data_IF_614041374408
#
_entry.id   IF_614041374408
#
_cell.length_a   1.000
_cell.length_b   1.000
_cell.length_c   1.000
_cell.angle_alpha   90.00
_cell.angle_beta   90.00
_cell.angle_gamma   90.00
#
_symmetry.space_group_name_H-M   'P 1'
#
loop_
_entity.id
_entity.type
_entity.pdbx_description
1 polymer ?
#
# COMPACT_ATOMS: atom_id res chain seq x y z
N UNK A 1 13.67 2.91 15.55
CA UNK A 1 13.40 2.25 14.32
C UNK A 1 13.65 2.37 13.12
N UNK A 2 14.04 1.51 12.68
CA UNK A 2 14.97 1.52 11.47
C UNK A 2 14.43 1.70 9.91
N UNK A 3 14.93 3.05 9.92
CA UNK A 3 14.83 3.59 8.13
C UNK A 3 13.76 2.52 7.24
N UNK A 4 12.71 2.43 7.39
CA UNK A 4 11.16 1.90 6.91
C UNK A 4 12.12 0.61 6.30
N UNK A 5 12.60 -0.35 7.13
CA UNK A 5 13.39 -1.70 6.61
C UNK A 5 14.12 -1.63 6.10
N UNK A 6 15.20 -0.58 5.63
CA UNK A 6 16.72 -0.79 4.91
C UNK A 6 17.37 -1.98 5.90
N UNK A 7 17.41 -1.54 6.93
CA UNK A 7 18.29 -1.53 8.12
C UNK A 7 18.10 -3.60 8.02
N UNK A 8 16.81 -3.90 8.03
CA UNK A 8 16.76 -5.08 8.20
C UNK A 8 16.43 -5.85 6.78
N UNK A 9 16.43 -5.21 5.96
CA UNK A 9 16.94 -5.70 4.71
C UNK A 9 18.80 -6.25 4.61
N UNK A 10 19.73 -4.79 4.51
CA UNK A 10 20.57 -5.01 4.77
C UNK A 10 21.31 -6.06 5.36
N UNK A 11 20.62 -6.43 6.61
CA UNK A 11 21.20 -7.55 7.31
C UNK A 11 20.99 -9.11 6.90
N UNK A 12 19.54 -9.19 6.36
CA UNK A 12 19.47 -10.65 5.25
C UNK A 12 20.21 -11.03 4.16
N UNK A 13 20.96 -9.78 3.34
CA UNK A 13 21.50 -9.70 2.56
C UNK A 13 22.87 -10.03 3.11
N UNK A 14 23.81 -10.32 4.47
CA UNK A 14 24.90 -10.96 4.91
C UNK A 14 24.44 -12.45 5.26
N UNK A 15 22.73 -12.54 5.43
CA UNK A 15 22.51 -14.04 6.35
C UNK A 15 23.19 -15.06 5.75
N UNK A 16 23.26 -16.06 6.30
CA UNK A 16 23.26 -17.65 5.47
C UNK A 16 22.11 -17.89 4.63
N UNK A 17 22.39 -18.62 3.11
CA UNK A 17 21.39 -19.02 2.55
C UNK A 17 20.93 -20.32 2.92
N UNK A 18 20.50 -20.91 3.75
CA UNK A 18 20.21 -21.91 4.44
C UNK A 18 18.70 -21.78 4.74
N UNK A 19 17.94 -20.78 4.80
CA UNK A 19 16.60 -20.63 4.52
C UNK A 19 15.87 -20.32 5.92
N UNK A 20 16.57 -20.48 7.36
CA UNK A 20 16.25 -20.24 8.81
C UNK A 20 16.60 -18.58 8.63
N UNK A 21 17.20 -17.54 8.32
CA UNK A 21 17.21 -16.35 8.06
C UNK A 21 16.38 -15.79 7.06
N UNK A 22 14.79 -15.08 7.21
CA UNK A 22 14.36 -14.52 5.77
C UNK A 22 13.97 -13.25 5.93
N UNK A 23 13.55 -12.13 5.40
CA UNK A 23 13.16 -11.40 4.97
C UNK A 23 11.80 -11.22 5.31
N UNK A 24 11.09 -10.98 6.01
CA UNK A 24 9.36 -10.03 6.12
C UNK A 24 9.18 -8.99 5.64
N UNK A 25 9.20 -8.38 4.84
CA UNK A 25 9.06 -7.06 4.09
C UNK A 25 8.18 -6.50 3.13
N UNK A 26 7.49 -5.51 2.77
CA UNK A 26 6.66 -4.86 2.21
C UNK A 26 7.24 -4.25 0.98
N UNK A 27 6.09 -3.57 0.33
CA UNK A 27 6.26 -2.56 -0.46
C UNK A 27 7.38 -1.01 0.27
N UNK A 28 7.75 -1.24 1.15
CA UNK A 28 8.86 -0.45 1.53
C UNK A 28 10.20 -0.89 0.84
N UNK A 29 10.57 -1.75 0.99
CA UNK A 29 11.77 -1.76 0.27
C UNK A 29 11.75 -1.50 -1.00
N UNK A 30 10.88 -1.61 -1.76
CA UNK A 30 10.79 -0.88 -3.39
C UNK A 30 10.56 0.36 -3.44
N UNK A 31 9.85 0.93 -2.62
CA UNK A 31 9.60 2.84 -2.49
C UNK A 31 11.27 2.73 -1.67
N UNK A 32 11.95 2.54 -0.94
CA UNK A 32 13.24 3.03 -0.29
C UNK A 32 14.41 2.96 -1.36
N UNK A 33 14.63 1.67 -2.09
CA UNK A 33 15.12 1.47 -3.51
C UNK A 33 14.94 2.75 -4.30
N UNK A 34 13.91 3.07 -4.97
CA UNK A 34 13.57 4.04 -5.74
C UNK A 34 14.05 5.39 -5.63
N UNK A 35 13.94 5.78 -3.94
CA UNK A 35 13.87 6.82 -3.20
C UNK A 35 15.62 6.96 -3.06
N UNK A 36 16.20 6.14 -2.76
CA UNK A 36 17.68 5.91 -1.79
C UNK A 36 18.11 4.86 -2.96
N UNK A 37 18.58 5.49 -4.36
CA UNK A 37 18.99 4.29 -5.16
C UNK A 37 20.96 3.48 -4.83
N UNK A 38 21.53 4.41 -3.71
CA UNK A 38 22.87 4.19 -3.27
C UNK A 38 22.22 2.88 -1.93
N UNK A 39 20.75 2.29 -1.74
CA UNK A 39 20.52 1.28 -0.81
C UNK A 39 21.60 -0.01 -1.17
N UNK A 40 22.19 -0.68 -0.10
CA UNK A 40 22.85 -2.10 -0.57
C UNK A 40 22.09 -3.42 -0.63
N UNK A 41 20.99 -2.76 -0.80
CA UNK A 41 20.26 -3.80 -1.40
C UNK A 41 19.13 -3.76 -2.39
N UNK A 42 19.02 -4.38 -3.21
CA UNK A 42 17.82 -4.47 -4.54
C UNK A 42 16.30 -5.58 -3.99
N UNK A 43 15.20 -5.08 -4.02
CA UNK A 43 14.24 -5.93 -3.29
C UNK A 43 14.17 -6.94 -4.14
N UNK A 44 14.57 -7.03 -5.68
CA UNK A 44 14.21 -7.45 -7.21
C UNK A 44 15.72 -8.04 -7.55
N UNK A 45 16.76 -8.44 -7.23
CA UNK A 45 18.22 -8.60 -7.77
C UNK A 45 18.91 -9.68 -6.83
N UNK A 46 18.68 -8.62 -5.49
CA UNK A 46 19.98 -8.93 -3.74
C UNK A 46 18.63 -10.11 -3.11
N UNK A 47 17.53 -10.62 -2.60
CA UNK A 47 16.95 -11.85 -2.62
C UNK A 47 16.44 -12.93 -3.59
N UNK A 48 16.00 -13.58 -3.00
CA UNK A 48 15.49 -14.78 -3.61
C UNK A 48 14.06 -14.54 -3.37
N UNK A 49 12.76 -13.94 -4.16
CA UNK A 49 11.34 -13.87 -3.65
C UNK A 49 11.11 -15.92 -3.23
N UNK A 50 10.14 -15.56 -2.29
CA UNK A 50 9.48 -16.18 -1.83
C UNK A 50 7.93 -16.89 -2.20
N UNK A 51 7.00 -15.69 -1.61
CA UNK A 51 5.73 -15.28 -2.07
C UNK A 51 5.31 -14.23 -1.55
N UNK A 52 4.39 -12.94 -2.21
CA UNK A 52 3.58 -12.08 -1.18
C UNK A 52 2.94 -12.87 -0.27
N UNK A 53 2.14 -12.33 0.98
CA UNK A 53 1.59 -12.80 2.50
C UNK A 53 0.58 -12.06 2.21
N UNK A 54 0.00 -10.77 1.41
CA UNK A 54 -1.17 -10.17 2.34
C UNK A 54 -1.03 -8.96 1.21
N UNK A 55 -2.20 -8.46 0.85
CA UNK A 55 -2.22 -6.73 0.52
C UNK A 55 -3.27 -5.85 1.41
N UNK A 56 -2.74 -4.61 1.21
CA UNK A 56 -3.73 -3.92 2.33
C UNK A 56 -3.92 -2.66 1.53
N UNK A 57 -5.14 -2.13 0.59
CA UNK A 57 -5.51 -1.07 -0.28
C UNK A 57 -5.58 0.12 0.81
N UNK A 58 -5.51 1.07 0.53
CA UNK A 58 -6.04 2.39 0.99
C UNK A 58 -7.14 2.91 0.40
N UNK A 59 -8.03 3.74 1.40
CA UNK A 59 -9.46 3.55 1.38
C UNK A 59 -9.55 5.41 1.25
N UNK A 60 -10.20 5.99 -0.38
CA UNK A 60 -10.46 7.13 -0.05
C UNK A 60 -11.86 7.24 0.97
N UNK A 61 -11.48 8.34 1.80
CA UNK A 61 -12.70 8.58 3.01
C UNK A 61 -12.78 9.85 2.61
N UNK A 62 -13.77 10.63 3.30
CA UNK A 62 -15.25 11.88 3.55
C UNK A 62 -14.92 11.73 4.98
N UNK A 63 -15.73 13.02 5.37
CA UNK A 63 -16.48 13.08 6.69
C UNK A 63 -17.85 12.20 6.52
N UNK A 64 -18.25 12.17 7.46
CA UNK A 64 -19.71 10.76 7.16
C UNK A 64 -20.81 12.00 7.08
N UNK A 65 -20.77 13.63 7.25
CA UNK A 65 -21.84 14.31 6.96
C UNK A 65 -21.09 15.32 5.92
N UNK A 66 -19.99 14.93 5.40
CA UNK A 66 -19.85 15.25 3.93
C UNK A 66 -20.95 15.68 3.35
N UNK A 67 -21.09 16.32 2.39
CA UNK A 67 -22.42 16.37 0.89
C UNK A 67 -21.76 15.48 -0.18
N UNK A 68 -21.05 15.04 -0.02
CA UNK A 68 -20.02 13.97 -0.87
C UNK A 68 -20.10 12.52 -0.49
N UNK A 69 -20.93 11.90 -1.55
CA UNK A 69 -21.57 10.57 -1.59
C UNK A 69 -20.45 9.92 -2.37
N UNK A 70 -19.31 10.51 -3.37
CA UNK A 70 -19.01 9.46 -4.50
C UNK A 70 -17.59 9.87 -5.01
N UNK A 71 -17.16 9.14 -5.35
CA UNK A 71 -15.37 9.71 -6.07
C UNK A 71 -15.62 10.49 -7.34
N UNK A 72 -16.54 10.48 -7.71
CA UNK A 72 -17.06 11.37 -8.87
C UNK A 72 -17.23 12.91 -8.41
N UNK A 73 -18.30 12.60 -6.99
CA UNK A 73 -18.76 14.01 -6.72
C UNK A 73 -17.14 14.92 -5.90
N UNK A 74 -16.39 14.26 -5.53
CA UNK A 74 -15.32 14.82 -4.66
C UNK A 74 -14.42 15.29 -6.25
N UNK A 75 -14.15 14.64 -7.19
CA UNK A 75 -13.66 15.11 -8.38
C UNK A 75 -13.91 16.07 -8.73
N UNK A 76 -15.47 16.08 -8.64
CA UNK A 76 -15.97 17.21 -9.43
C UNK A 76 -16.11 18.49 -8.79
N UNK A 77 -16.06 18.26 -7.15
CA UNK A 77 -16.03 19.40 -5.89
C UNK A 77 -14.57 20.22 -6.23
N UNK A 78 -13.73 18.87 -7.00
CA UNK A 78 -12.15 19.65 -6.33
C UNK A 78 -11.79 20.51 -7.84
N UNK A 79 -12.36 20.14 -9.11
CA UNK A 79 -12.59 20.87 -10.37
C UNK A 79 -12.67 22.10 -10.33
N UNK A 80 -14.29 21.91 -9.27
CA UNK A 80 -14.71 23.27 -8.72
C UNK A 80 -14.19 24.69 -8.49
N UNK A 81 -13.49 24.03 -7.27
CA UNK A 81 -12.57 24.82 -6.14
C UNK A 81 -11.05 24.13 -6.59
N UNK A 82 -10.54 24.83 -7.74
CA UNK A 82 -8.89 24.46 -7.72
C UNK A 82 -8.01 24.55 -6.26
N UNK A 83 -7.47 23.80 -6.11
CA UNK A 83 -6.47 24.52 -4.87
C UNK A 83 -7.31 25.04 -3.57
N UNK A 84 -8.35 24.34 -3.32
CA UNK A 84 -9.12 25.36 -2.14
C UNK A 84 -9.01 23.46 -1.30
N UNK A 85 -9.08 22.51 -1.56
CA UNK A 85 -9.33 21.26 -0.90
C UNK A 85 -7.75 20.48 -0.75
N UNK A 86 -8.18 19.83 0.70
CA UNK A 86 -6.91 19.89 1.32
C UNK A 86 -7.09 17.65 1.92
N UNK A 87 -6.10 17.15 0.96
CA UNK A 87 -6.00 15.92 1.33
C UNK A 87 -4.64 15.60 2.26
N UNK A 88 -4.98 14.56 3.18
CA UNK A 88 -3.63 14.23 4.13
C UNK A 88 -3.23 12.79 4.29
N UNK A 89 -1.85 12.87 4.46
CA UNK A 89 -1.27 11.47 4.91
C UNK A 89 -0.48 11.16 5.73
N UNK A 90 0.26 10.28 6.28
CA UNK A 90 1.03 9.71 7.58
C UNK A 90 2.19 10.13 6.92
N UNK A 91 3.03 11.48 6.03
CA UNK A 91 3.76 11.96 6.08
C UNK A 91 3.96 11.60 4.15
N UNK A 92 5.45 12.56 3.79
CA UNK A 92 5.87 12.26 2.27
C UNK A 92 5.94 11.19 2.27
N UNK A 93 5.88 10.52 0.83
CA UNK A 93 6.57 9.07 0.70
C UNK A 93 5.74 7.93 1.28
N UNK A 94 4.30 7.82 1.97
CA UNK A 94 3.58 6.95 2.34
C UNK A 94 2.49 6.59 1.43
N UNK A 95 2.28 5.52 1.38
CA UNK A 95 1.16 4.88 0.68
C UNK A 95 -0.04 6.42 0.27
N UNK A 96 -0.41 7.04 1.20
CA UNK A 96 -1.90 7.40 1.45
C UNK A 96 -1.33 8.90 0.85
N UNK A 97 -0.06 9.29 0.77
CA UNK A 97 0.82 10.48 0.34
C UNK A 97 0.54 10.16 -1.32
N UNK A 98 1.04 9.13 -1.67
CA UNK A 98 0.90 8.58 -3.30
C UNK A 98 -0.35 8.37 -3.67
N UNK A 99 -1.10 7.61 -3.06
CA UNK A 99 -2.76 7.35 -3.54
C UNK A 99 -3.03 8.99 -3.74
N UNK A 100 -2.93 9.85 -2.91
CA UNK A 100 -3.73 11.36 -3.37
C UNK A 100 -2.94 11.77 -3.85
N UNK A 101 -1.64 11.93 -4.54
CA UNK A 101 -1.44 12.36 -5.83
C UNK A 101 -1.39 11.88 -6.45
N UNK A 102 -1.30 10.70 -6.99
CA UNK A 102 -2.02 9.86 -8.35
C UNK A 102 -3.33 10.36 -8.47
N UNK A 103 -4.39 10.38 -7.30
CA UNK A 103 -5.58 11.06 -7.98
C UNK A 103 -5.98 11.96 -8.17
N UNK A 104 -4.91 13.23 -7.83
CA UNK A 104 -4.77 14.66 -8.21
C UNK A 104 -3.80 14.61 -9.28
N UNK A 105 -2.76 13.71 -9.78
CA UNK A 105 -2.43 13.92 -11.08
C UNK A 105 -2.81 12.96 -11.97
N UNK A 106 -2.95 11.97 -12.04
CA UNK A 106 -4.16 11.17 -13.44
C UNK A 106 -5.13 11.85 -13.72
N UNK A 107 -6.43 12.34 -12.59
CA UNK A 107 -7.33 12.71 -12.96
C UNK A 107 -7.11 14.71 -13.31
N UNK A 108 -6.13 14.86 -13.28
CA UNK A 108 -5.47 16.50 -13.36
C UNK A 108 -6.38 17.68 -12.73
N UNK A 109 -6.12 17.25 -11.27
CA UNK A 109 -7.02 18.16 -10.49
C UNK A 109 -5.85 18.91 -9.89
N UNK A 110 -6.45 20.12 -8.93
CA UNK A 110 -5.78 20.64 -8.52
C UNK A 110 -5.83 21.09 -7.18
N UNK A 111 -5.28 20.16 -5.79
CA UNK A 111 -5.67 20.01 -4.71
C UNK A 111 -4.43 20.24 -3.38
N UNK A 112 -4.26 20.36 -2.57
CA UNK A 112 -2.86 20.56 -1.80
C UNK A 112 -2.64 19.24 -0.65
N UNK A 113 -2.01 18.98 -0.69
CA UNK A 113 -1.03 18.19 0.20
C UNK A 113 -0.74 18.40 1.65
N UNK A 114 -1.43 17.95 2.46
CA UNK A 114 -1.20 17.85 4.22
C UNK A 114 -0.54 17.21 4.72
N UNK A 115 1.11 16.85 4.81
CA UNK A 115 1.49 15.64 5.82
C UNK A 115 1.38 15.98 7.03
N UNK A 116 0.96 14.46 8.26
CA UNK A 116 0.99 14.60 9.39
C UNK A 116 2.09 13.68 9.54
N UNK A 117 2.06 13.37 10.74
CA UNK A 117 3.70 12.46 11.14
C UNK A 117 3.13 10.85 11.65
N UNK A 118 1.65 10.52 10.95
CA UNK A 118 1.70 9.17 11.18
C UNK A 118 0.24 9.15 10.38
N UNK A 119 -0.16 8.29 9.50
CA UNK A 119 -1.71 7.85 8.90
C UNK A 119 -2.85 8.05 10.37
N UNK A 120 -2.42 7.51 11.81
CA UNK A 120 -3.48 7.36 12.77
C UNK A 120 -3.82 8.89 12.98
N UNK A 121 -3.47 10.10 12.49
CA UNK A 121 -4.11 11.60 12.75
C UNK A 121 -4.77 12.14 11.30
N UNK A 122 -5.15 11.23 10.36
CA UNK A 122 -5.73 11.57 9.48
C UNK A 122 -7.33 11.25 9.79
N UNK A 123 -7.66 10.64 10.29
CA UNK A 123 -9.41 10.54 10.72
C UNK A 123 -9.79 11.50 11.92
N UNK A 124 -8.67 11.81 12.62
CA UNK A 124 -9.09 13.30 13.66
C UNK A 124 -9.29 14.49 13.05
N UNK A 125 -8.13 14.70 11.85
CA UNK A 125 -7.89 16.02 11.05
C UNK A 125 -9.04 15.71 10.25
N UNK A 126 -9.50 14.79 9.37
CA UNK A 126 -10.59 14.67 8.83
C UNK A 126 -11.88 15.03 9.95
N UNK A 127 -12.51 14.53 10.72
CA UNK A 127 -13.56 15.22 11.20
C UNK A 127 -13.11 16.54 12.05
N UNK A 128 -12.32 17.20 12.24
CA UNK A 128 -12.09 18.23 12.66
C UNK A 128 -11.95 19.50 11.03
N UNK A 129 -12.12 19.00 9.97
CA UNK A 129 -12.17 19.84 9.55
C UNK A 129 -10.66 20.15 8.13
N UNK A 130 -9.55 19.86 9.37
CA UNK A 130 -8.15 20.22 8.56
C UNK A 130 -7.83 20.10 7.23
N UNK A 131 -8.68 18.67 6.70
CA UNK A 131 -8.52 18.11 5.26
C UNK A 131 -9.57 17.85 5.16
N UNK A 132 -10.23 17.65 3.92
CA UNK A 132 -11.44 17.33 3.38
C UNK A 132 -11.53 15.79 2.97
N UNK A 133 -10.70 15.23 2.60
CA UNK A 133 -10.15 13.72 2.24
C UNK A 133 -8.71 13.08 2.29
N UNK A 134 -8.88 12.03 2.33
CA UNK A 134 -7.70 11.38 2.76
C UNK A 134 -7.90 9.85 2.22
N UNK A 135 -6.35 9.28 1.70
CA UNK A 135 -6.30 7.67 1.42
C UNK A 135 -5.60 6.79 2.67
N UNK A 136 -6.15 6.88 3.73
CA UNK A 136 -5.46 5.65 4.95
C UNK A 136 -5.44 4.24 4.25
N UNK A 137 -4.38 3.67 4.71
CA UNK A 137 -4.31 2.33 4.67
C UNK A 137 -5.86 1.68 5.37
N UNK A 138 -6.81 0.51 5.08
CA UNK A 138 -7.70 0.15 5.78
C UNK A 138 -7.80 -0.35 6.35
N UNK A 139 -6.66 -0.84 7.74
CA UNK A 139 -6.78 -1.01 8.90
C UNK A 139 -6.63 0.03 9.86
N UNK A 140 -6.54 1.12 9.00
CA UNK A 140 -6.88 2.99 9.96
C UNK A 140 -8.04 2.90 9.50
N UNK A 141 -8.73 2.92 8.54
CA UNK A 141 -10.21 3.31 8.10
C UNK A 141 -11.28 2.93 8.30
N UNK A 142 -11.63 1.34 8.18
CA UNK A 142 -12.13 0.68 7.93
C UNK A 142 -13.22 0.52 9.73
N UNK A 143 -12.36 0.28 10.45
CA UNK A 143 -13.10 0.66 11.73
C UNK A 143 -13.73 1.97 11.88
N UNK A 144 -13.75 2.94 11.33
CA UNK A 144 -14.22 4.51 11.38
C UNK A 144 -15.57 4.90 10.40
N UNK A 145 -15.08 3.75 8.84
CA UNK A 145 -16.14 3.82 8.55
C UNK A 145 -17.34 2.43 8.53
N UNK A 146 -17.31 1.63 9.22
CA UNK A 146 -18.07 0.72 9.87
C UNK A 146 -18.74 1.22 11.33
N UNK A 147 -17.83 2.56 11.89
CA UNK A 147 -18.91 3.20 12.95
C UNK A 147 -19.20 4.18 12.42
N UNK A 148 -19.94 4.20 11.25
CA UNK A 148 -20.31 5.59 10.67
C UNK A 148 -19.81 6.89 10.84
N UNK A 149 -18.38 6.90 11.52
CA UNK A 149 -17.52 8.36 11.25
C UNK A 149 -17.18 8.84 10.35
N UNK A 150 -17.12 8.07 8.86
CA UNK A 150 -16.70 8.69 7.58
C UNK A 150 -17.13 7.73 7.04
N UNK A 151 -16.79 8.28 5.58
CA UNK A 151 -17.56 7.51 4.61
C UNK A 151 -16.70 7.28 3.67
N UNK A 152 -16.65 6.35 3.00
CA UNK A 152 -15.67 5.28 2.14
C UNK A 152 -16.46 5.90 0.76
N UNK A 153 -15.67 5.89 -0.32
CA UNK A 153 -15.93 6.68 -1.54
C UNK A 153 -15.88 5.32 -2.85
N UNK A 154 -13.86 4.69 -2.65
CA UNK A 154 -13.64 3.91 -3.34
C UNK A 154 -12.27 4.06 -2.55
N UNK A 155 -11.84 2.55 -2.59
CA UNK A 155 -10.69 1.60 -2.57
C UNK A 155 -9.37 1.50 -3.72
N UNK A 156 -8.30 1.62 -3.55
CA UNK A 156 -7.33 1.34 -4.08
C UNK A 156 -6.80 0.42 -4.46
N UNK A 157 -7.31 -0.72 -4.55
CA UNK A 157 -7.52 -2.47 -4.11
C UNK A 157 -7.62 -2.95 -6.08
N UNK A 158 -6.77 -3.68 -6.51
CA UNK A 158 -7.21 -4.20 -8.04
C UNK A 158 -9.01 -4.89 -7.69
N UNK A 159 -9.49 -5.28 -6.57
CA UNK A 159 -10.36 -5.72 -6.61
C UNK A 159 -11.07 -5.05 -5.05
N UNK A 160 -12.62 -4.40 -4.82
CA UNK A 160 -12.93 -4.61 -3.92
C UNK A 160 -13.03 -5.47 -2.57
N UNK A 161 -12.96 -4.56 -1.23
CA UNK A 161 -12.39 -5.34 -0.43
C UNK A 161 -13.74 -6.17 0.18
N UNK A 162 -13.26 -7.57 0.70
CA UNK A 162 -14.60 -8.31 1.36
C UNK A 162 -15.02 -7.37 2.68
N UNK A 163 -14.77 -6.71 3.35
CA UNK A 163 -14.67 -5.84 4.65
C UNK A 163 -15.56 -4.63 4.12
N UNK A 164 -15.99 -4.33 2.70
CA UNK A 164 -16.09 -2.80 2.56
C UNK A 164 -16.66 -3.05 0.95
N UNK A 165 -17.55 -4.23 0.67
CA UNK A 165 -17.66 -5.11 -0.64
C UNK A 165 -18.75 -3.88 -1.20
N UNK A 166 -19.47 -2.88 -0.73
CA UNK A 166 -20.44 -2.27 -1.85
C UNK A 166 -19.73 -0.80 -2.00
N UNK A 167 -18.11 -0.99 -1.80
CA UNK A 167 -17.34 0.01 -2.09
C UNK A 167 -16.40 -0.15 -3.28
N UNK A 168 -16.57 0.34 -4.61
CA UNK A 168 -16.17 0.64 -5.30
C UNK A 168 -14.45 0.73 -5.35
N UNK A 169 -13.36 0.19 -6.47
CA UNK A 169 -12.18 0.34 -6.68
C UNK A 169 -12.12 1.89 -7.75
N UNK A 170 -10.79 2.25 -7.53
CA UNK A 170 -10.94 3.48 -7.78
C UNK A 170 -10.83 2.90 -9.55
N UNK A 171 -10.04 1.55 -9.92
CA UNK A 171 -10.07 1.30 -10.84
C UNK A 171 -11.29 1.39 -12.16
N UNK A 172 -12.57 0.49 -11.13
CA UNK A 172 -13.85 0.57 -11.32
C UNK A 172 -14.21 1.86 -12.26
N UNK A 173 -13.69 2.80 -11.35
CA UNK A 173 -14.48 3.77 -11.46
C UNK A 173 -13.32 4.92 -12.71
N UNK A 174 -12.36 4.54 -12.98
CA UNK A 174 -11.92 5.63 -13.98
C UNK A 174 -11.20 4.51 -15.21
N UNK A 175 -11.05 3.55 -14.88
CA UNK A 175 -10.18 2.34 -15.81
C UNK A 175 -8.77 2.36 -16.30
N UNK A 176 -7.92 3.11 -15.05
CA UNK A 176 -6.34 3.43 -15.19
C UNK A 176 -6.17 2.85 -14.03
N UNK A 177 -4.83 1.77 -14.11
CA UNK A 177 -4.25 0.57 -13.40
C UNK A 177 -3.41 1.36 -12.41
N UNK A 178 -3.25 2.28 -12.90
CA UNK A 178 -2.12 3.25 -11.86
C UNK A 178 -3.10 3.62 -10.69
N UNK A 179 -4.38 3.44 -10.52
CA UNK A 179 -4.98 3.71 -9.13
C UNK A 179 -4.98 2.14 -8.67
N UNK A 180 -4.20 1.05 -9.07
CA UNK A 180 -4.39 0.00 -7.91
C UNK A 180 -2.90 0.38 -7.57
N UNK A 181 -2.94 0.74 -6.26
CA UNK A 181 -1.61 1.05 -5.25
C UNK A 181 -2.26 0.53 -3.87
N UNK A 182 -1.66 -0.94 -3.67
CA UNK A 182 -1.97 -1.54 -2.72
C UNK A 182 -0.56 -1.75 -1.68
N UNK A 183 -0.68 -1.35 -0.36
CA UNK A 183 0.62 -2.20 0.79
C UNK A 183 0.21 -3.37 0.36
N UNK A 184 1.56 -4.57 0.13
CA UNK A 184 1.94 -5.42 0.32
C UNK A 184 2.92 -5.78 0.77
N UNK A 185 2.88 -7.08 1.63
CA UNK A 185 3.70 -8.02 2.40
C UNK A 185 4.55 -9.28 1.95
N UNK A 186 5.59 -9.64 1.86
CA UNK A 186 6.08 -10.70 1.41
C UNK A 186 6.99 -11.59 2.20
N UNK A 187 7.53 -12.32 1.66
CA UNK A 187 8.29 -13.02 2.40
C UNK A 187 9.95 -13.27 0.93
N UNK A 188 10.99 -13.09 1.39
CA UNK A 188 12.48 -13.07 0.66
C UNK A 188 13.40 -13.91 1.63
N UNK A 189 14.54 -14.76 1.12
CA UNK A 189 15.03 -15.28 1.75
C UNK A 189 16.42 -14.59 0.93
N UNK A 190 17.58 -14.85 1.62
CA UNK A 190 19.24 -14.34 0.96
C UNK A 190 19.37 -14.90 -0.45
N UNK A 191 20.26 -14.05 -0.89
CA UNK A 191 20.47 -14.74 -2.37
C UNK A 191 21.45 -15.99 -2.08
N UNK A 192 21.01 -16.97 -3.56
CA UNK A 192 21.61 -18.08 -3.32
C UNK A 192 20.97 -19.12 -2.11
N UNK A 193 19.80 -18.98 -1.77
CA UNK A 193 19.20 -20.18 -1.25
C UNK A 193 18.56 -21.09 -2.12
N UNK A 194 18.87 -22.14 -1.52
CA UNK A 194 18.36 -23.35 -2.86
C UNK A 194 17.32 -23.64 -3.01
N UNK A 195 17.08 -23.78 -3.91
CA UNK A 195 15.07 -23.90 -4.75
C UNK A 195 14.46 -25.07 -3.95
N UNK A 196 14.61 -26.12 -3.61
CA UNK A 196 14.46 -27.14 -2.73
C UNK A 196 14.08 -26.24 -1.36
N UNK A 197 14.87 -25.30 -0.53
CA UNK A 197 14.13 -24.48 0.78
C UNK A 197 13.45 -23.99 0.08
N UNK A 198 13.74 -22.90 -1.10
CA UNK A 198 12.73 -21.98 -1.12
C UNK A 198 10.95 -22.54 -0.95
N UNK A 199 11.03 -23.95 -1.74
CA UNK A 199 10.00 -24.37 -2.31
C UNK A 199 9.26 -25.14 -1.06
N UNK A 200 10.06 -25.43 -0.23
CA UNK A 200 9.86 -25.61 1.28
C UNK A 200 9.02 -24.52 1.66
N UNK A 201 9.74 -23.54 2.03
CA UNK A 201 9.08 -22.75 3.03
C UNK A 201 8.18 -21.54 2.25
N UNK A 202 7.93 -21.90 0.65
CA UNK A 202 6.45 -21.32 -0.08
C UNK A 202 5.24 -22.51 0.36
N UNK A 203 5.79 -23.75 0.68
CA UNK A 203 4.44 -24.54 0.70
C UNK A 203 4.13 -24.64 2.24
N UNK A 204 4.68 -24.46 2.88
CA UNK A 204 4.91 -23.71 4.63
C UNK A 204 4.07 -22.65 4.81
N UNK A 205 4.43 -20.80 4.35
CA UNK A 205 3.87 -20.46 3.64
C UNK A 205 2.26 -20.17 3.78
N UNK A 206 1.94 -21.61 1.97
CA UNK A 206 0.86 -21.69 2.18
C UNK A 206 -0.29 -22.28 2.99
N UNK A 207 0.17 -23.04 3.44
CA UNK A 207 -0.39 -24.42 4.70
C UNK A 207 -0.89 -23.26 5.82
N UNK A 208 0.26 -22.03 6.33
CA UNK A 208 -0.32 -20.90 7.26
C UNK A 208 -1.29 -20.01 6.52
N UNK A 209 -1.19 -19.43 5.40
CA UNK A 209 -2.30 -18.70 5.03
C UNK A 209 -3.40 -19.31 4.88
N UNK A 210 -3.68 -20.83 4.83
CA UNK A 210 -4.98 -21.36 4.64
C UNK A 210 -5.47 -21.56 6.00
N UNK A 211 -5.25 -21.06 7.19
CA UNK A 211 -5.72 -21.29 8.36
C UNK A 211 -6.69 -20.25 8.54
N UNK A 212 -7.94 -20.59 9.20
CA UNK A 212 -9.21 -19.76 9.03
C UNK A 212 -8.61 -19.02 10.43
N UNK A 213 -7.80 -19.37 11.29
CA UNK A 213 -7.57 -18.09 12.39
C UNK A 213 -6.41 -17.21 12.03
N UNK A 214 -5.54 -17.39 11.74
CA UNK A 214 -4.95 -16.43 10.65
C UNK A 214 -5.43 -15.83 10.02
N UNK A 215 -5.73 -16.11 9.13
CA UNK A 215 -7.02 -15.68 8.06
C UNK A 215 -7.69 -14.35 8.78
N UNK A 216 -8.68 -15.00 9.95
CA UNK A 216 -9.59 -13.75 10.35
C UNK A 216 -8.43 -12.63 11.19
N UNK A 217 -7.46 -12.73 11.87
CA UNK A 217 -6.32 -11.84 12.14
C UNK A 217 -6.04 -10.87 10.98
N UNK A 218 -5.76 -11.40 9.89
CA UNK A 218 -5.68 -10.66 8.59
C UNK A 218 -6.85 -9.83 8.61
N UNK A 219 -8.12 -9.80 8.40
CA UNK A 219 -9.17 -9.87 8.07
C UNK A 219 -8.93 -8.63 8.79
N UNK A 220 -9.02 -9.23 10.03
CA UNK A 220 -9.56 -8.17 11.39
C UNK A 220 -8.36 -6.81 11.28
N UNK A 221 -7.45 -6.61 10.84
CA UNK A 221 -6.23 -5.72 10.71
C UNK A 221 -6.58 -5.34 9.25
N UNK A 222 -8.11 -5.50 8.61
CA UNK A 222 -7.48 -4.77 7.34
C UNK A 222 -7.01 -4.95 6.33
N UNK A 223 -6.54 -6.55 6.27
CA UNK A 223 -5.24 -6.88 5.30
C UNK A 223 -5.96 -8.29 4.66
N UNK A 224 -6.10 -8.43 3.28
CA UNK A 224 -6.37 -9.50 2.95
C UNK A 224 -5.10 -10.22 2.64
N UNK A 225 -5.20 -11.49 3.06
CA UNK A 225 -4.14 -12.75 3.09
C UNK A 225 -3.90 -12.84 1.56
N UNK A 226 -2.90 -12.97 1.16
CA UNK A 226 -2.86 -13.39 -0.30
C UNK A 226 -1.30 -14.27 -0.79
N UNK A 227 -1.25 -14.83 -1.27
CA UNK A 227 -0.11 -15.72 -1.67
C UNK A 227 -0.03 -16.07 -3.18
N UNK A 228 0.82 -16.03 -3.67
CA UNK A 228 1.53 -15.63 -5.09
C UNK A 228 1.41 -16.92 -5.24
N UNK A 229 0.80 -17.08 -6.96
CA UNK A 229 0.99 -18.75 -7.61
C UNK A 229 2.44 -19.17 -7.34
N UNK A 230 3.37 -19.06 -7.76
CA UNK A 230 4.64 -19.83 -7.41
C UNK A 230 5.77 -18.19 -6.43
N UNK A 231 6.99 -18.84 -6.10
CA UNK A 231 8.25 -17.89 -6.27
C UNK A 231 8.47 -16.91 -7.21
N UNK A 232 8.29 -17.78 -8.86
CA UNK A 232 8.17 -17.15 -9.79
C UNK A 232 7.44 -16.04 -10.09
N UNK A 233 6.37 -16.30 -9.70
CA UNK A 233 5.24 -15.22 -10.44
C UNK A 233 5.61 -14.05 -8.88
N UNK A 234 5.57 -14.05 -7.98
CA UNK A 234 5.95 -12.96 -7.14
C UNK A 234 7.34 -12.48 -7.91
N UNK A 235 8.23 -13.44 -8.21
CA UNK A 235 9.61 -12.25 -8.84
C UNK A 235 8.78 -11.44 -9.97
N UNK A 236 7.82 -11.71 -10.75
CA UNK A 236 7.71 -10.76 -12.01
C UNK A 236 6.82 -9.76 -11.13
N UNK A 237 6.10 -9.89 -10.22
CA UNK A 237 4.93 -9.02 -9.69
C UNK A 237 6.52 -8.16 -9.07
N UNK A 238 7.36 -8.37 -8.20
CA UNK A 238 8.22 -7.60 -7.89
C UNK A 238 8.76 -6.54 -8.89
N UNK A 239 9.21 -7.21 -10.00
CA UNK A 239 9.92 -6.35 -11.02
C UNK A 239 8.19 -5.46 -11.76
N UNK A 240 7.26 -5.69 -11.69
CA UNK A 240 5.96 -4.59 -12.58
C UNK A 240 6.01 -3.83 -11.36
N UNK A 241 6.04 -4.40 -9.94
CA UNK A 241 5.92 -3.47 -8.77
C UNK A 241 7.32 -2.12 -8.74
N UNK A 242 8.27 -2.37 -8.69
CA UNK A 242 9.16 -1.51 -8.46
C UNK A 242 9.32 -0.42 -9.80
N UNK A 243 8.62 -0.97 -11.01
CA UNK A 243 8.14 -0.28 -11.89
C UNK A 243 7.31 1.07 -12.13
N UNK A 244 6.16 0.45 -11.68
CA UNK A 244 4.84 0.85 -10.90
C UNK A 244 5.45 2.27 -10.01
N UNK A 245 6.49 1.91 -8.93
CA UNK A 245 6.52 2.51 -8.11
C UNK A 245 7.49 3.81 -8.34
N UNK A 246 8.43 3.45 -9.26
CA UNK A 246 9.12 4.66 -9.48
C UNK A 246 7.84 5.21 -10.33
N UNK A 247 7.24 5.18 -11.34
CA UNK A 247 6.53 5.85 -12.19
C UNK A 247 5.82 6.91 -11.17
N UNK A 248 4.83 5.93 -10.05
CA UNK A 248 4.08 6.98 -9.13
C UNK A 248 4.44 7.88 -8.28
N UNK A 249 5.82 7.40 -7.81
CA UNK A 249 6.82 8.33 -6.85
C UNK A 249 7.42 9.91 -7.73
N UNK A 250 7.73 9.20 -8.88
CA UNK A 250 7.70 10.35 -10.11
C UNK A 250 6.81 11.16 -10.04
N UNK A 251 5.93 11.10 -10.58
CA UNK A 251 4.60 12.03 -10.56
C UNK A 251 3.61 12.34 -9.16
N UNK A 252 3.73 12.02 -8.23
CA UNK A 252 3.72 12.16 -7.07
C UNK A 252 4.94 13.99 -6.61
N UNK A 253 6.00 13.57 -7.34
CA UNK A 253 6.87 14.51 -7.08
C UNK A 253 7.49 14.24 -5.76
N UNK A 254 7.54 13.30 -4.98
CA UNK A 254 8.22 12.41 -3.93
C UNK A 254 9.83 12.20 -4.04
N UNK A 255 10.54 12.97 -3.42
CA UNK A 255 12.14 13.26 -3.27
C UNK A 255 12.40 12.18 -1.75
N UNK A 256 13.58 11.58 -1.68
CA UNK A 256 14.50 11.25 -0.48
C UNK A 256 15.04 12.44 0.57
N UNK A 257 14.39 12.73 1.45
CA UNK A 257 15.10 13.88 2.72
C UNK A 257 16.55 13.61 2.81
#
# INVERSE_FOLDING_TARGET
MGAAGILAAELVTQAPADGYTLLAGSISQVVQKVLRPEAKFDPVGTFVPITKTSTTPAVLIVPADSPIKSAKELEALIRSKPGELNYGSGGIGTSAHIAGATFVGVLKLNAVHVPYRGSVELVPALLSNQIQYAFPIAGTSVPFVKAGKVRALAVTGAKRMSSLPDVPTLKELYGDDLFIQESWGGLWAPANTPVPVVQQIFMATRKALADPELRAHYLAAGTEPELSESPEAFARFMVAESQKWARLIQMAGVKAD
#
